data_IF_208011351880
#
_entry.id   IF_208011351880
#
_cell.length_a   1.000
_cell.length_b   1.000
_cell.length_c   1.000
_cell.angle_alpha   90.00
_cell.angle_beta   90.00
_cell.angle_gamma   90.00
#
_symmetry.space_group_name_H-M   'P 1'
#
loop_
_entity.id
_entity.type
_entity.pdbx_description
1 polymer ?
#
# COMPACT_ATOMS: atom_id res chain seq x y z
N UNK A 1 28.85 23.78 -18.27
CA UNK A 1 28.02 23.73 -16.80
C UNK A 1 26.61 23.94 -17.65
N UNK A 2 25.87 22.46 -17.77
CA UNK A 2 24.50 22.70 -18.19
C UNK A 2 23.30 22.80 -16.79
N UNK A 3 22.53 23.47 -16.89
CA UNK A 3 21.48 23.37 -15.71
C UNK A 3 20.69 22.17 -16.57
N UNK A 4 20.38 21.21 -15.74
CA UNK A 4 19.15 19.90 -16.28
C UNK A 4 17.79 20.47 -15.81
N UNK A 5 17.05 21.28 -16.71
CA UNK A 5 15.68 22.03 -16.72
C UNK A 5 14.86 20.63 -16.55
N UNK A 6 14.31 19.82 -15.57
CA UNK A 6 13.48 19.18 -15.34
C UNK A 6 12.49 19.47 -16.72
N UNK A 7 12.27 17.93 -17.80
CA UNK A 7 11.47 18.09 -18.68
C UNK A 7 10.43 17.38 -18.38
N UNK A 8 9.20 17.89 -18.30
CA UNK A 8 8.03 17.87 -17.39
C UNK A 8 7.23 16.73 -18.35
N UNK A 9 6.96 16.04 -17.62
CA UNK A 9 6.61 14.98 -18.37
C UNK A 9 4.76 14.90 -18.50
N UNK A 10 4.14 15.03 -19.81
CA UNK A 10 3.24 15.35 -20.45
C UNK A 10 1.77 15.14 -19.54
N UNK A 11 1.84 13.38 -19.52
CA UNK A 11 0.39 12.88 -18.58
C UNK A 11 0.16 13.01 -17.13
N UNK A 12 0.42 13.61 -16.47
CA UNK A 12 0.39 14.40 -14.64
C UNK A 12 -0.71 15.35 -14.88
N UNK A 13 -0.51 16.49 -15.88
CA UNK A 13 -1.53 17.54 -16.25
C UNK A 13 -2.84 17.12 -17.28
N UNK A 14 -3.32 15.98 -17.53
CA UNK A 14 -4.36 15.46 -17.89
C UNK A 14 -5.42 14.35 -17.26
N UNK A 15 -4.14 14.16 -16.08
CA UNK A 15 -5.28 13.38 -14.56
C UNK A 15 -6.24 13.43 -14.38
N UNK A 16 -6.92 15.11 -14.12
CA UNK A 16 -7.82 15.97 -13.58
C UNK A 16 -8.96 15.80 -14.27
N UNK A 17 -8.88 15.93 -15.86
CA UNK A 17 -9.42 15.76 -17.11
C UNK A 17 -9.86 14.51 -17.47
N UNK A 18 -9.36 13.40 -16.88
CA UNK A 18 -9.27 12.14 -17.44
C UNK A 18 -10.87 11.44 -16.51
N UNK A 19 -11.28 12.06 -15.65
CA UNK A 19 -12.39 11.69 -14.40
C UNK A 19 -13.96 11.46 -15.06
N UNK A 20 -13.51 9.62 -15.54
CA UNK A 20 -15.12 9.36 -15.91
C UNK A 20 -16.04 9.22 -14.81
N UNK A 21 -17.60 9.48 -14.78
CA UNK A 21 -18.00 9.60 -13.98
C UNK A 21 -19.37 8.52 -14.21
N UNK A 22 -19.39 8.02 -13.19
CA UNK A 22 -20.46 6.44 -13.51
C UNK A 22 -21.53 7.23 -12.34
N UNK A 23 -22.97 7.03 -12.68
CA UNK A 23 -23.76 8.04 -12.01
C UNK A 23 -23.49 8.97 -11.17
N UNK A 24 -22.84 10.16 -11.80
CA UNK A 24 -22.48 11.16 -11.04
C UNK A 24 -21.70 11.46 -9.93
N UNK A 25 -20.85 10.24 -9.87
CA UNK A 25 -19.86 9.94 -8.80
C UNK A 25 -18.84 9.08 -9.98
N UNK A 26 -17.34 10.25 -9.18
CA UNK A 26 -15.99 9.52 -9.70
C UNK A 26 -15.47 8.08 -9.14
N UNK A 27 -15.04 7.45 -9.73
CA UNK A 27 -14.53 6.18 -9.39
C UNK A 27 -13.54 6.02 -7.71
N UNK A 28 -13.68 5.24 -7.18
CA UNK A 28 -12.54 5.85 -5.75
C UNK A 28 -10.86 5.78 -6.01
N UNK A 29 -10.77 4.92 -7.19
CA UNK A 29 -9.42 4.93 -7.84
C UNK A 29 -9.18 5.99 -9.18
N UNK A 30 -10.12 6.93 -9.15
CA UNK A 30 -9.84 7.82 -9.98
C UNK A 30 -9.82 8.82 -9.23
N UNK A 31 -10.09 8.73 -8.07
CA UNK A 31 -10.12 10.26 -6.91
C UNK A 31 -9.04 9.81 -6.32
N UNK A 32 -7.93 8.74 -6.02
CA UNK A 32 -6.86 8.50 -5.57
C UNK A 32 -6.13 9.04 -6.69
N UNK A 33 -5.99 8.67 -7.98
CA UNK A 33 -5.05 8.82 -9.01
C UNK A 33 -4.71 10.42 -8.90
N UNK A 34 -5.83 11.43 -8.81
CA UNK A 34 -6.25 12.55 -8.92
C UNK A 34 -5.16 13.47 -7.83
N UNK A 35 -5.78 13.10 -6.48
CA UNK A 35 -5.12 13.15 -5.30
C UNK A 35 -3.40 12.92 -5.22
N UNK A 36 -3.11 11.68 -5.63
CA UNK A 36 -1.66 11.51 -5.85
C UNK A 36 -1.00 12.78 -6.79
N UNK A 37 -1.91 12.91 -8.42
CA UNK A 37 -1.40 13.74 -9.20
C UNK A 37 -1.23 15.03 -8.40
N UNK A 38 -2.27 15.67 -8.29
CA UNK A 38 -1.88 17.05 -7.25
C UNK A 38 -0.74 17.43 -6.74
N UNK A 39 0.42 16.63 -6.19
CA UNK A 39 1.53 16.53 -6.03
C UNK A 39 2.58 17.39 -6.84
N UNK A 40 2.68 16.78 -8.07
CA UNK A 40 2.87 17.32 -9.40
C UNK A 40 2.73 18.16 -10.36
N UNK A 41 1.03 18.86 -9.88
CA UNK A 41 0.27 20.13 -10.06
C UNK A 41 1.02 21.32 -9.29
N UNK A 42 1.53 21.06 -8.48
CA UNK A 42 1.58 22.53 -7.47
C UNK A 42 2.71 23.31 -7.40
N UNK A 43 2.47 24.30 -7.53
CA UNK A 43 4.09 25.15 -7.81
C UNK A 43 5.22 24.83 -7.60
N UNK A 44 5.63 24.14 -6.60
CA UNK A 44 6.74 23.17 -6.65
C UNK A 44 6.15 21.83 -6.31
N UNK A 45 7.11 21.32 -7.78
CA UNK A 45 6.07 19.75 -7.37
C UNK A 45 7.26 18.89 -6.46
N UNK A 46 6.96 17.92 -5.82
CA UNK A 46 7.54 16.86 -5.02
C UNK A 46 7.20 15.41 -5.81
N UNK A 47 8.71 14.69 -6.11
CA UNK A 47 8.38 13.20 -6.35
C UNK A 47 7.87 12.72 -5.55
N UNK A 48 7.25 11.59 -6.19
CA UNK A 48 6.92 10.44 -5.48
C UNK A 48 7.85 9.21 -4.95
N UNK A 49 8.12 9.47 -3.56
CA UNK A 49 9.63 8.17 -3.48
C UNK A 49 9.71 7.05 -4.50
N UNK A 50 8.83 6.36 -4.92
CA UNK A 50 9.03 5.19 -6.17
C UNK A 50 8.45 5.54 -7.06
N UNK A 51 8.94 6.00 -8.13
CA UNK A 51 8.49 6.70 -9.54
C UNK A 51 8.21 5.26 -10.51
N UNK A 52 9.49 4.11 -10.24
CA UNK A 52 9.84 3.52 -10.99
C UNK A 52 8.60 2.05 -10.68
N UNK A 53 7.37 2.21 -9.48
CA UNK A 53 6.77 1.00 -9.68
C UNK A 53 5.81 1.89 -10.31
N UNK A 54 5.10 3.03 -10.66
CA UNK A 54 4.44 3.68 -11.22
C UNK A 54 4.80 4.67 -12.90
N UNK A 55 5.73 4.14 -13.14
CA UNK A 55 6.48 4.22 -14.33
C UNK A 55 6.93 2.93 -15.13
N UNK A 56 6.10 2.58 -16.11
CA UNK A 56 6.73 1.61 -17.00
C UNK A 56 7.89 1.45 -17.51
N UNK A 57 8.53 1.09 -17.72
CA UNK A 57 9.96 0.60 -18.23
C UNK A 57 9.64 0.91 -19.85
N UNK A 58 10.84 1.73 -19.99
CA UNK A 58 10.62 2.66 -21.58
C UNK A 58 11.11 1.56 -22.28
N UNK A 59 10.27 1.06 -23.56
CA UNK A 59 10.22 0.39 -24.70
C UNK A 59 8.89 1.04 -25.85
N UNK A 60 9.76 1.08 -26.95
CA UNK A 60 9.23 1.88 -27.88
C UNK A 60 7.49 2.50 -27.68
N UNK A 61 7.15 3.75 -28.57
CA UNK A 61 6.33 4.36 -28.87
C UNK A 61 5.59 3.75 -29.90
N UNK A 62 4.28 3.68 -29.54
CA UNK A 62 3.42 3.75 -31.12
C UNK A 62 1.56 3.70 -30.49
N UNK A 63 1.33 5.58 -30.27
CA UNK A 63 0.48 6.08 -30.02
C UNK A 63 -0.86 5.39 -30.52
N UNK A 64 -1.83 4.83 -29.44
CA UNK A 64 -3.07 4.59 -29.68
C UNK A 64 -3.91 5.60 -28.36
N UNK A 65 -5.35 5.92 -28.64
CA UNK A 65 -6.28 6.43 -27.41
C UNK A 65 -6.24 5.17 -26.08
N UNK A 66 -5.71 4.38 -26.32
CA UNK A 66 -5.48 3.19 -25.17
C UNK A 66 -4.43 3.33 -24.50
N UNK A 67 -3.75 4.36 -25.04
CA UNK A 67 -2.48 4.69 -23.89
C UNK A 67 -2.56 5.49 -22.79
N UNK A 68 -4.38 5.71 -22.56
CA UNK A 68 -4.65 7.09 -21.41
C UNK A 68 -5.39 6.54 -20.37
N UNK A 69 -5.63 5.22 -20.57
CA UNK A 69 -5.92 4.54 -18.95
C UNK A 69 -5.10 3.35 -19.08
N UNK A 70 -4.08 3.75 -17.59
CA UNK A 70 -4.59 2.68 -16.52
C UNK A 70 -3.95 2.98 -15.15
N UNK A 71 -4.15 4.51 -14.44
CA UNK A 71 -3.52 5.07 -13.62
C UNK A 71 -4.51 4.58 -12.32
N UNK A 72 -5.49 4.07 -12.30
CA UNK A 72 -6.91 3.47 -11.24
C UNK A 72 -6.47 2.08 -11.13
N UNK A 73 -6.36 1.28 -12.28
CA UNK A 73 -6.30 0.16 -12.55
C UNK A 73 -4.64 -0.30 -11.96
N UNK A 74 -3.67 0.57 -12.19
CA UNK A 74 -2.15 -0.15 -11.85
C UNK A 74 -2.05 0.34 -10.30
N UNK A 75 -2.46 1.24 -9.36
CA UNK A 75 -3.01 1.07 -8.46
C UNK A 75 -3.44 -0.16 -7.58
N UNK A 76 -4.58 -0.52 -8.34
CA UNK A 76 -5.04 -2.11 -8.37
C UNK A 76 -4.13 -3.05 -8.39
N UNK A 77 -2.99 -2.92 -9.35
CA UNK A 77 -2.11 -3.78 -9.83
C UNK A 77 -1.24 -3.65 -8.95
N UNK A 78 -0.71 -3.09 -8.20
CA UNK A 78 0.30 -2.81 -6.79
C UNK A 78 -0.66 -3.61 -5.61
N UNK A 79 -1.66 -3.34 -5.06
CA UNK A 79 -2.34 -4.09 -4.60
C UNK A 79 -2.84 -5.92 -4.87
N UNK A 80 -2.92 -5.87 -5.79
CA UNK A 80 -2.93 -7.56 -6.55
C UNK A 80 -1.23 -8.16 -7.00
N UNK A 81 -0.70 -7.02 -7.17
CA UNK A 81 1.07 -7.21 -7.13
C UNK A 81 1.63 -7.48 -6.47
N UNK A 82 1.61 -7.52 -5.24
CA UNK A 82 2.04 -8.15 -3.92
C UNK A 82 1.60 -9.24 -3.88
N UNK A 83 0.57 -10.01 -3.78
CA UNK A 83 0.27 -11.37 -4.28
C UNK A 83 1.15 -12.15 -5.31
N UNK A 84 0.61 -11.50 -6.60
CA UNK A 84 2.46 -11.46 -7.61
C UNK A 84 3.65 -11.77 -7.27
N UNK A 85 4.24 -10.64 -6.71
CA UNK A 85 5.47 -10.75 -6.35
C UNK A 85 6.15 -11.92 -5.15
N UNK A 86 5.14 -12.32 -4.57
CA UNK A 86 5.19 -13.49 -3.46
C UNK A 86 5.54 -14.96 -3.99
N UNK A 87 5.32 -14.85 -5.48
CA UNK A 87 5.48 -15.92 -6.03
C UNK A 87 6.70 -16.01 -7.00
N UNK A 88 7.56 -14.88 -6.99
CA UNK A 88 8.79 -14.71 -7.22
C UNK A 88 10.04 -14.26 -6.56
N UNK A 89 10.50 -14.90 -5.36
CA UNK A 89 11.88 -14.61 -4.47
C UNK A 89 12.68 -13.64 -5.39
N UNK A 90 13.16 -13.59 -6.38
CA UNK A 90 13.92 -12.51 -7.12
C UNK A 90 13.54 -11.59 -7.45
N UNK A 91 11.83 -11.60 -7.78
CA UNK A 91 11.76 -10.32 -8.37
C UNK A 91 11.30 -9.25 -6.90
N UNK A 92 10.98 -10.32 -6.11
CA UNK A 92 10.74 -9.82 -4.58
C UNK A 92 12.24 -8.86 -4.19
N UNK A 93 13.04 -9.58 -4.41
CA UNK A 93 14.18 -8.84 -3.55
C UNK A 93 14.88 -7.89 -4.67
N UNK A 94 14.64 -7.77 -5.98
CA UNK A 94 14.58 -6.84 -6.95
C UNK A 94 14.08 -5.30 -6.54
N UNK A 95 13.03 -5.69 -5.81
CA UNK A 95 11.94 -4.56 -5.56
C UNK A 95 12.37 -4.20 -4.05
N UNK A 96 12.83 -5.15 -3.02
CA UNK A 96 13.39 -4.66 -2.34
C UNK A 96 14.24 -3.89 -1.92
N UNK A 97 15.21 -3.95 -2.89
CA UNK A 97 16.81 -3.06 -3.42
C UNK A 97 16.25 -2.00 -3.25
N UNK A 98 14.92 -1.71 -4.34
CA UNK A 98 14.69 -0.12 -4.84
C UNK A 98 13.89 0.14 -4.06
N UNK A 99 13.22 -0.13 -3.43
CA UNK A 99 12.52 0.24 -1.85
C UNK A 99 13.32 1.02 -0.53
N UNK A 100 14.18 0.30 -0.83
CA UNK A 100 15.41 0.42 0.21
C UNK A 100 16.28 1.42 0.05
N UNK A 101 16.80 1.65 -1.36
CA UNK A 101 17.09 3.16 -1.83
C UNK A 101 16.55 4.16 -1.79
N UNK A 102 15.26 3.86 -1.92
CA UNK A 102 14.45 4.86 -1.97
C UNK A 102 13.89 5.60 -0.48
N UNK A 103 13.94 4.51 0.89
CA UNK A 103 14.33 5.09 2.52
C UNK A 103 15.28 5.65 2.28
N UNK A 104 16.24 5.21 1.89
CA UNK A 104 17.66 6.03 2.14
C UNK A 104 17.28 8.17 1.29
N UNK A 105 16.72 7.14 0.57
CA UNK A 105 16.73 9.31 -0.18
C UNK A 105 15.76 9.97 0.26
N UNK A 106 14.85 9.02 1.22
CA UNK A 106 13.64 10.04 1.49
C UNK A 106 14.57 10.48 3.02
N UNK A 107 15.84 9.96 3.76
CA UNK A 107 16.17 9.95 4.76
C UNK A 107 17.04 11.24 4.91
N UNK A 108 17.74 11.12 3.80
CA UNK A 108 18.56 12.28 3.03
C UNK A 108 18.05 13.40 2.49
N UNK A 109 16.71 13.68 2.22
CA UNK A 109 16.38 14.50 1.59
C UNK A 109 15.49 15.29 2.61
N UNK A 110 15.19 16.89 1.86
CA UNK A 110 14.48 17.58 2.61
C UNK A 110 13.28 17.50 2.90
N UNK A 111 13.22 17.37 4.67
CA UNK A 111 11.59 17.31 5.54
C UNK A 111 10.84 18.27 4.68
N UNK A 112 9.43 18.01 4.29
CA UNK A 112 8.53 18.40 3.90
C UNK A 112 7.43 17.85 4.03
N UNK A 113 5.74 18.70 3.50
CA UNK A 113 4.50 18.49 3.99
C UNK A 113 4.02 17.17 4.26
N UNK A 114 4.66 16.43 3.05
CA UNK A 114 4.75 14.56 2.65
C UNK A 114 5.39 13.58 3.47
N UNK A 115 6.62 14.16 4.09
CA UNK A 115 7.69 13.36 4.34
C UNK A 115 7.28 11.97 4.97
N UNK A 116 6.47 12.26 5.92
CA UNK A 116 6.17 11.22 7.11
C UNK A 116 4.94 10.54 6.24
N UNK A 117 3.78 11.34 5.14
CA UNK A 117 3.31 9.90 4.47
C UNK A 117 4.08 9.08 3.50
N UNK A 118 5.29 9.83 3.10
CA UNK A 118 5.89 9.16 2.01
C UNK A 118 6.86 8.31 2.47
N UNK A 119 7.36 8.05 3.68
CA UNK A 119 7.87 7.23 4.81
C UNK A 119 7.26 6.20 5.32
N UNK A 120 6.33 6.10 6.03
CA UNK A 120 5.03 5.48 5.64
C UNK A 120 4.65 4.26 4.98
N UNK A 121 4.43 4.84 3.38
CA UNK A 121 4.68 4.37 2.13
C UNK A 121 5.47 3.50 1.54
N UNK A 122 6.65 3.64 1.91
CA UNK A 122 7.92 3.10 1.99
C UNK A 122 8.14 2.10 2.92
N UNK A 123 7.60 1.81 4.20
CA UNK A 123 7.83 1.07 5.01
C UNK A 123 6.62 0.27 4.85
N UNK A 124 5.44 0.52 4.47
CA UNK A 124 4.26 -0.65 3.94
C UNK A 124 5.17 -1.14 2.75
N UNK A 125 5.41 -0.89 1.81
CA UNK A 125 6.07 -1.52 0.47
C UNK A 125 6.97 -2.55 0.76
N UNK A 126 7.97 -2.25 2.01
CA UNK A 126 8.97 -3.10 2.48
C UNK A 126 8.58 -4.00 3.35
N UNK A 127 7.57 -4.09 4.25
CA UNK A 127 7.66 -4.69 5.15
C UNK A 127 6.58 -5.74 3.96
N UNK A 128 5.85 -5.71 3.19
CA UNK A 128 5.26 -6.65 2.50
C UNK A 128 6.29 -7.54 1.55
N UNK A 129 6.74 -6.67 1.13
CA UNK A 129 8.28 -7.77 0.43
C UNK A 129 8.96 -8.29 1.25
N UNK A 130 9.35 -7.71 2.61
CA UNK A 130 9.61 -8.69 3.43
C UNK A 130 9.08 -10.05 3.79
N UNK A 131 7.99 -9.58 4.39
CA UNK A 131 6.58 -10.83 4.47
C UNK A 131 6.76 -12.10 3.59
N UNK A 132 6.98 -11.31 2.17
CA UNK A 132 6.64 -12.19 1.23
C UNK A 132 8.01 -13.37 1.20
N UNK A 133 9.13 -12.66 1.33
CA UNK A 133 11.05 -12.66 1.89
C UNK A 133 11.02 -13.76 2.98
N UNK A 134 9.67 -14.15 3.75
CA UNK A 134 9.71 -15.27 5.27
C UNK A 134 10.40 -14.30 5.94
N UNK A 135 11.03 -13.08 6.13
CA UNK A 135 11.53 -12.04 6.79
C UNK A 135 10.25 -11.24 8.12
N UNK A 136 9.80 -12.01 8.73
CA UNK A 136 8.26 -11.69 9.41
C UNK A 136 8.89 -11.06 10.38
N UNK A 137 9.94 -11.31 10.81
CA UNK A 137 10.23 -9.27 12.60
C UNK A 137 10.38 -8.38 11.78
N UNK A 138 11.12 -8.44 10.56
CA UNK A 138 11.49 -6.98 10.44
C UNK A 138 9.93 -6.47 9.14
N UNK A 139 9.58 -7.47 8.96
CA UNK A 139 8.18 -7.20 7.95
C UNK A 139 7.19 -6.12 9.47
N UNK A 140 7.24 -7.33 10.35
CA UNK A 140 6.41 -6.76 11.63
C UNK A 140 6.87 -5.50 11.70
N UNK A 141 8.11 -5.11 12.09
CA UNK A 141 8.53 -4.27 12.62
C UNK A 141 8.24 -2.21 11.70
N UNK A 142 8.25 -2.78 10.77
CA UNK A 142 7.88 -1.68 9.68
C UNK A 142 6.30 -1.37 9.54
N UNK A 143 5.52 -2.37 9.83
CA UNK A 143 4.10 -1.81 10.26
C UNK A 143 3.63 -1.20 10.81
N UNK A 144 4.66 -1.99 12.44
CA UNK A 144 4.42 -1.30 14.01
C UNK A 144 4.82 0.29 13.74
N UNK A 145 6.09 0.51 13.01
CA UNK A 145 6.61 2.18 12.23
C UNK A 145 5.05 2.74 12.00
N UNK A 146 4.72 2.10 11.16
CA UNK A 146 3.31 3.32 10.53
C UNK A 146 2.17 3.13 11.62
N UNK A 147 2.25 2.51 12.10
CA UNK A 147 0.73 2.67 13.62
C UNK A 147 1.30 3.71 14.52
N UNK A 148 3.00 3.67 14.94
CA UNK A 148 3.52 4.87 15.54
C UNK A 148 3.42 6.20 15.52
N UNK A 149 3.18 6.01 13.72
CA UNK A 149 3.24 7.87 13.03
C UNK A 149 1.69 8.05 12.70
N UNK A 150 0.75 6.94 13.32
CA UNK A 150 -0.99 7.53 12.97
C UNK A 150 -0.74 9.10 12.99
N UNK A 151 -0.45 9.74 14.20
CA UNK A 151 -0.84 11.33 14.45
C UNK A 151 -0.22 11.90 13.17
N UNK A 152 0.86 11.66 13.11
CA UNK A 152 1.20 12.62 11.71
C UNK A 152 1.61 12.23 10.06
N UNK A 153 0.50 11.29 10.17
CA UNK A 153 -0.39 11.22 8.36
C UNK A 153 -0.85 12.18 8.38
N UNK A 154 -1.04 12.97 7.00
CA UNK A 154 -1.43 14.31 6.74
C UNK A 154 -2.70 14.19 5.19
N UNK A 155 -2.53 13.18 4.49
CA UNK A 155 -3.09 13.01 3.53
C UNK A 155 -3.37 11.16 3.20
N UNK A 156 -2.47 10.66 3.47
CA UNK A 156 -2.70 9.08 3.07
C UNK A 156 -3.10 8.34 4.53
N UNK A 157 -3.82 8.25 4.66
CA UNK A 157 -4.72 7.85 5.81
C UNK A 157 -5.07 6.15 5.17
N UNK A 158 -5.45 5.81 4.27
CA UNK A 158 -5.25 4.12 3.93
C UNK A 158 -4.21 3.52 4.71
N UNK A 159 -2.74 4.17 4.94
CA UNK A 159 -1.74 3.83 4.97
C UNK A 159 -2.05 2.45 6.63
N UNK A 160 -2.41 3.46 7.32
CA UNK A 160 -2.71 3.10 8.56
C UNK A 160 -3.54 1.42 8.72
N UNK A 161 -4.74 1.30 8.28
CA UNK A 161 -5.73 0.11 7.94
C UNK A 161 -5.08 -0.94 7.54
N UNK A 162 -4.27 -0.99 6.38
CA UNK A 162 -3.73 -1.45 5.93
C UNK A 162 -2.26 -2.11 6.30
N UNK A 163 -1.72 -1.45 7.09
CA UNK A 163 -0.48 -1.35 7.81
C UNK A 163 -1.04 -2.54 8.65
N UNK A 164 -2.30 -2.30 9.61
CA UNK A 164 -2.67 -3.11 10.50
C UNK A 164 -3.67 -4.76 10.15
N UNK A 165 -3.88 -4.34 9.05
CA UNK A 165 -4.27 -5.42 8.23
C UNK A 165 -3.01 -6.39 7.84
N UNK A 166 -2.28 -6.12 7.23
CA UNK A 166 -0.75 -6.97 6.97
C UNK A 166 -0.08 -7.43 8.08
N UNK A 167 -0.30 -6.71 9.13
CA UNK A 167 0.42 -7.15 10.31
C UNK A 167 -1.03 -7.81 10.96
N UNK A 168 -2.16 -7.90 11.08
CA UNK A 168 -2.91 -8.64 11.68
C UNK A 168 -3.00 -10.10 10.92
N UNK A 169 -2.59 -10.01 9.64
CA UNK A 169 -2.30 -11.44 9.34
C UNK A 169 -1.27 -11.82 9.10
N UNK A 170 0.20 -11.87 9.68
CA UNK A 170 1.22 -12.31 10.21
C UNK A 170 1.33 -12.69 10.90
N UNK A 171 0.18 -11.87 12.36
CA UNK A 171 -0.49 -12.53 13.38
C UNK A 171 -1.46 -13.58 13.24
N UNK A 172 -1.56 -14.09 12.32
CA UNK A 172 -2.57 -15.20 11.94
C UNK A 172 -1.61 -16.33 11.34
N UNK A 173 -0.49 -16.42 10.49
CA UNK A 173 0.63 -16.93 10.02
C UNK A 173 1.37 -17.79 11.45
N UNK A 174 1.46 -17.13 12.24
CA UNK A 174 2.04 -17.08 13.60
C UNK A 174 1.24 -17.90 14.73
N UNK A 175 -0.20 -18.45 13.82
CA UNK A 175 -1.05 -18.89 15.20
C UNK A 175 -1.59 -18.19 16.30
N UNK A 176 -1.12 -16.43 16.06
CA UNK A 176 -1.63 -15.63 17.59
C UNK A 176 -3.18 -14.98 16.84
N UNK A 177 -3.95 -15.98 16.95
CA UNK A 177 -5.55 -15.44 15.89
C UNK A 177 -6.30 -14.48 16.96
N UNK A 178 -5.86 -14.73 18.30
CA UNK A 178 -6.85 -13.52 19.11
C UNK A 178 -6.21 -12.26 18.96
N UNK A 179 -4.65 -11.90 18.97
CA UNK A 179 -4.01 -10.50 18.93
C UNK A 179 -4.58 -9.59 17.40
N UNK A 180 -4.56 -10.75 16.44
CA UNK A 180 -4.86 -10.45 14.89
C UNK A 180 -6.55 -10.04 15.10
N UNK A 181 -7.24 -10.46 15.26
CA UNK A 181 -8.70 -10.21 15.70
C UNK A 181 -9.09 -9.15 16.24
N UNK A 182 -8.19 -8.45 17.27
CA UNK A 182 -8.10 -7.60 17.71
C UNK A 182 -7.61 -5.93 17.26
N UNK A 183 -6.37 -6.87 16.48
CA UNK A 183 -5.89 -5.96 14.95
C UNK A 183 -7.20 -5.27 14.64
N UNK A 184 -7.39 -6.56 14.07
CA UNK A 184 -8.63 -6.01 12.91
C UNK A 184 -9.92 -5.32 13.10
N UNK A 185 -10.31 -5.58 14.26
CA UNK A 185 -11.57 -4.56 14.81
C UNK A 185 -10.91 -3.70 15.02
N UNK A 186 -10.35 -2.99 15.52
CA UNK A 186 -9.31 -1.67 15.75
C UNK A 186 -9.12 -0.92 14.10
N UNK A 187 -8.93 -1.81 13.02
CA UNK A 187 -8.96 -1.25 11.81
C UNK A 187 -9.83 -1.27 10.78
N UNK A 188 -11.35 -1.50 11.36
CA UNK A 188 -12.25 -1.18 11.10
C UNK A 188 -12.89 -0.53 11.56
N UNK A 189 -12.92 -0.31 12.54
CA UNK A 189 -13.55 0.80 13.94
C UNK A 189 -13.35 2.01 13.46
N UNK A 190 -11.44 2.38 13.85
CA UNK A 190 -11.10 3.33 14.12
C UNK A 190 -11.32 4.43 12.85
N UNK A 191 -11.07 3.72 11.42
CA UNK A 191 -10.63 4.26 10.12
C UNK A 191 -12.14 4.27 9.52
N UNK A 192 -11.93 5.58 9.07
CA UNK A 192 -13.13 5.62 8.00
C UNK A 192 -12.64 6.87 6.96
N UNK A 193 -13.75 6.66 5.92
CA UNK A 193 -13.65 7.75 4.74
C UNK A 193 -12.07 8.04 3.97
N UNK A 194 -11.48 7.34 4.01
CA UNK A 194 -9.99 6.90 3.33
C UNK A 194 -10.37 6.32 1.81
N UNK A 195 -8.87 6.49 1.60
CA UNK A 195 -9.13 5.68 -0.07
C UNK A 195 -9.48 4.65 -0.04
N UNK A 196 -10.22 3.58 -1.15
CA UNK A 196 -10.09 2.20 -1.02
C UNK A 196 -10.66 1.60 0.09
N UNK A 197 -11.46 2.19 0.76
CA UNK A 197 -12.00 1.63 1.96
C UNK A 197 -13.09 0.59 2.23
N UNK A 198 -13.51 0.25 0.78
CA UNK A 198 -14.29 -0.97 0.52
C UNK A 198 -13.30 -2.29 0.71
N UNK A 199 -12.35 -1.97 -0.51
CA UNK A 199 -11.38 -2.88 -0.90
C UNK A 199 -10.80 -3.30 0.79
N UNK A 200 -10.16 -2.51 1.39
CA UNK A 200 -9.55 -2.84 2.84
C UNK A 200 -11.18 -3.52 4.09
N UNK A 201 -12.10 -3.20 3.71
CA UNK A 201 -12.38 -3.52 4.66
C UNK A 201 -13.06 -5.06 4.47
N UNK A 202 -13.47 -5.13 3.08
CA UNK A 202 -13.49 -6.40 2.11
C UNK A 202 -12.78 -7.89 3.14
N UNK A 203 -11.25 -7.06 2.64
CA UNK A 203 -10.20 -8.37 3.14
C UNK A 203 -10.19 -8.37 4.48
N UNK A 204 -10.08 -7.12 5.48
CA UNK A 204 -10.81 -7.27 6.89
C UNK A 204 -11.67 -7.77 7.42
N UNK A 205 -12.52 -8.07 6.63
CA UNK A 205 -13.97 -9.06 7.29
C UNK A 205 -13.28 -10.24 6.73
N UNK A 206 -13.17 -10.48 5.68
CA UNK A 206 -12.35 -11.99 5.65
C UNK A 206 -11.22 -12.46 6.38
N UNK A 207 -10.45 -11.39 6.86
CA UNK A 207 -9.56 -12.19 7.34
C UNK A 207 -10.09 -12.51 9.35
N UNK A 208 -11.24 -11.34 9.32
CA UNK A 208 -11.67 -12.33 10.89
C UNK A 208 -12.74 -13.15 11.02
N UNK A 209 -13.04 -13.76 9.36
CA UNK A 209 -14.01 -14.62 9.70
C UNK A 209 -13.04 -16.18 9.59
N UNK A 210 -11.63 -15.90 9.07
CA UNK A 210 -10.71 -16.92 8.75
C UNK A 210 -10.20 -17.33 10.31
N UNK A 211 -10.08 -15.93 10.86
CA UNK A 211 -9.28 -15.87 12.01
C UNK A 211 -9.78 -16.62 13.47
N UNK A 212 -11.42 -16.38 13.34
CA UNK A 212 -12.50 -16.79 14.30
C UNK A 212 -12.96 -18.28 13.85
N UNK A 213 -12.63 -18.59 12.71
CA UNK A 213 -12.67 -19.96 12.82
C UNK A 213 -11.51 -20.82 13.31
N UNK A 214 -10.62 -20.48 12.91
CA UNK A 214 -9.27 -20.92 13.25
C UNK A 214 -9.21 -21.25 15.05
N UNK A 215 -9.42 -20.17 15.56
CA UNK A 215 -9.86 -20.15 17.27
C UNK A 215 -11.16 -21.11 17.66
N UNK A 216 -12.28 -21.35 17.11
CA UNK A 216 -12.96 -22.35 17.30
C UNK A 216 -12.67 -23.94 16.68
N UNK A 217 -11.96 -23.79 15.81
CA UNK A 217 -11.53 -25.34 15.73
C UNK A 217 -10.13 -25.44 16.78
N UNK A 218 -9.42 -24.61 17.06
CA UNK A 218 -8.44 -24.87 17.89
C UNK A 218 -9.11 -25.35 19.45
N UNK A 219 -10.02 -24.53 20.00
CA UNK A 219 -10.98 -24.58 20.98
C UNK A 219 -11.62 -26.07 20.82
N UNK A 220 -12.45 -27.07 20.16
CA UNK A 220 -12.93 -27.69 19.54
C UNK A 220 -11.57 -29.02 19.80
N UNK A 221 -10.99 -28.80 19.12
CA UNK A 221 -9.30 -29.91 19.34
C UNK A 221 -8.87 -30.08 20.95
N UNK A 222 -8.90 -29.19 21.89
CA UNK A 222 -8.28 -28.83 22.70
C UNK A 222 -9.45 -29.72 24.02
N UNK A 223 -10.39 -29.56 24.02
CA UNK A 223 -12.36 -30.25 24.47
C UNK A 223 -12.01 -31.71 24.50
N UNK A 224 -11.43 -32.49 23.23
CA UNK A 224 -11.73 -33.39 22.54
C UNK A 224 -10.10 -34.05 23.03
N UNK A 225 -8.86 -33.46 23.60
CA UNK A 225 -7.73 -33.72 23.66
C UNK A 225 -8.17 -33.99 25.40
N UNK A 226 -9.03 -33.32 26.27
CA UNK A 226 -9.28 -33.55 27.58
C UNK A 226 -10.14 -34.29 27.76
N UNK A 227 -10.83 -34.88 27.04
CA UNK A 227 -12.04 -36.55 27.14
C UNK A 227 -11.53 -37.22 27.38
N UNK A 228 -10.42 -37.92 27.04
CA UNK A 228 -9.43 -38.81 27.10
C UNK A 228 -8.62 -39.00 27.72
#
# INVERSE_FOLDING_TARGET
MPTCSARRTPGLRAVPGLKLKIAGKSLPTEKFAIRKSRRYLSPKPISLPIPALLGKPRLHWGGNLTDLLPYPQEMMYIWNGYAVIGKQPELTDGILEIITKAEETLEKGPENEYSVDDECLVKLLKGLCLKYLGRVQEAEENFRSISSNEKKIKYDHYLIPNALLELALLFMEQGRNEEAVKLLETAKQNYKNYSMESRTHFRIQAAILQAKSSLENGNRSMVSSVSL
#
